data_IF_700077197782
#
_entry.id   IF_700077197782
#
_cell.length_a   1.000
_cell.length_b   1.000
_cell.length_c   1.000
_cell.angle_alpha   90.00
_cell.angle_beta   90.00
_cell.angle_gamma   90.00
#
_symmetry.space_group_name_H-M   'P 1'
#
loop_
_entity.id
_entity.type
_entity.pdbx_description
1 polymer ?
#
# COMPACT_ATOMS: atom_id res chain seq x y z
N UNK A 1 -23.16 4.85 11.13
CA UNK A 1 -24.57 5.18 9.74
C UNK A 1 -24.80 6.01 8.75
N UNK A 2 -24.19 7.28 8.37
CA UNK A 2 -24.36 8.19 7.22
C UNK A 2 -23.05 7.77 6.92
N UNK A 3 -21.97 7.11 7.32
CA UNK A 3 -20.67 6.93 6.70
C UNK A 3 -20.53 5.78 5.43
N UNK A 4 -21.83 4.98 6.20
CA UNK A 4 -22.10 3.51 5.83
C UNK A 4 -23.45 3.39 4.81
N UNK A 5 -24.10 4.31 4.60
CA UNK A 5 -25.09 4.85 3.93
C UNK A 5 -24.81 5.48 2.73
N UNK A 6 -23.59 6.44 2.73
CA UNK A 6 -23.25 6.98 2.00
C UNK A 6 -21.92 6.04 1.04
N UNK A 7 -21.36 5.04 1.57
CA UNK A 7 -20.27 4.32 1.35
C UNK A 7 -21.34 2.98 0.15
N UNK A 8 -22.18 2.90 1.00
CA UNK A 8 -23.66 1.97 0.25
C UNK A 8 -24.29 2.64 -1.04
N UNK A 9 -24.39 3.80 -0.93
CA UNK A 9 -25.00 4.73 -2.31
C UNK A 9 -23.78 5.05 -3.33
N UNK A 10 -22.28 5.34 -2.55
CA UNK A 10 -21.22 5.51 -3.76
C UNK A 10 -21.32 4.23 -4.57
N UNK A 11 -21.18 2.66 -3.46
CA UNK A 11 -21.16 1.66 -3.95
C UNK A 11 -22.31 1.01 -4.99
N UNK A 12 -23.33 1.21 -4.93
CA UNK A 12 -24.23 1.28 -5.81
C UNK A 12 -24.02 1.83 -7.43
N UNK A 13 -23.82 3.37 -6.92
CA UNK A 13 -23.63 4.02 -8.28
C UNK A 13 -22.34 3.91 -9.18
N UNK A 14 -21.18 3.33 -8.21
CA UNK A 14 -19.68 2.54 -8.47
C UNK A 14 -20.19 1.18 -9.30
N UNK A 15 -20.77 -0.08 -9.14
CA UNK A 15 -21.29 -0.89 -9.74
C UNK A 15 -22.23 -0.54 -10.77
N UNK A 16 -22.98 0.64 -11.22
CA UNK A 16 -23.31 1.04 -12.56
C UNK A 16 -21.92 1.33 -13.29
N UNK A 17 -21.24 1.42 -12.74
CA UNK A 17 -19.79 2.07 -13.88
C UNK A 17 -19.26 0.80 -14.00
N UNK A 18 -19.47 -0.41 -13.34
CA UNK A 18 -18.77 -1.15 -13.18
C UNK A 18 -18.69 -2.08 -14.70
N UNK A 19 -18.35 -1.94 -15.88
CA UNK A 19 -18.20 -2.80 -16.83
C UNK A 19 -16.91 -3.86 -17.10
N UNK A 20 -17.43 -5.04 -17.16
CA UNK A 20 -16.55 -5.92 -18.20
C UNK A 20 -15.89 -5.30 -19.26
N UNK A 21 -14.71 -5.26 -20.35
CA UNK A 21 -14.87 -4.86 -21.11
C UNK A 21 -15.01 -6.37 -21.79
N UNK A 22 -16.12 -5.66 -23.65
CA UNK A 22 -16.34 -6.59 -24.41
C UNK A 22 -17.71 -7.41 -24.08
N UNK A 23 -18.50 -7.69 -22.57
CA UNK A 23 -19.56 -7.76 -22.60
C UNK A 23 -21.02 -6.83 -22.42
N UNK A 24 -20.44 -5.47 -22.81
CA UNK A 24 -22.04 -4.70 -23.26
C UNK A 24 -22.20 -4.75 -24.67
N UNK A 25 -21.73 -5.76 -25.60
CA UNK A 25 -21.67 -5.58 -26.95
C UNK A 25 -21.90 -7.56 -27.19
N UNK A 26 -21.47 -7.88 -26.16
CA UNK A 26 -22.14 -9.88 -26.27
C UNK A 26 -22.84 -10.54 -25.07
N UNK A 27 -23.87 -9.78 -24.85
CA UNK A 27 -24.32 -10.63 -23.13
C UNK A 27 -24.89 -11.51 -22.87
N UNK A 28 -24.83 -12.02 -24.00
CA UNK A 28 -25.11 -14.17 -24.39
C UNK A 28 -23.61 -14.75 -23.10
N UNK A 29 -22.69 -14.01 -23.49
CA UNK A 29 -21.52 -14.48 -22.93
C UNK A 29 -20.60 -15.42 -22.77
N UNK A 30 -20.62 -15.66 -24.44
CA UNK A 30 -19.57 -16.79 -25.11
C UNK A 30 -19.49 -16.30 -26.31
N UNK A 31 -17.76 -16.20 -25.65
CA UNK A 31 -17.15 -15.91 -27.16
C UNK A 31 -16.41 -17.32 -27.76
N UNK A 32 -16.51 -17.67 -28.92
CA UNK A 32 -16.15 -18.85 -29.85
C UNK A 32 -15.68 -17.96 -31.06
N UNK A 33 -15.50 -17.11 -31.19
CA UNK A 33 -15.16 -16.49 -32.87
C UNK A 33 -13.99 -15.37 -32.70
N UNK A 34 -12.91 -15.10 -33.59
CA UNK A 34 -12.34 -14.34 -33.80
C UNK A 34 -13.06 -12.89 -33.88
N UNK A 35 -13.58 -12.62 -34.68
CA UNK A 35 -14.40 -11.43 -34.88
C UNK A 35 -15.70 -10.94 -33.97
N UNK A 36 -15.57 -12.20 -32.27
CA UNK A 36 -16.23 -11.33 -31.32
C UNK A 36 -15.50 -10.72 -30.40
N UNK A 37 -14.30 -10.68 -30.91
CA UNK A 37 -12.99 -9.51 -29.61
C UNK A 37 -12.42 -8.16 -30.57
N UNK A 38 -13.57 -7.64 -31.04
CA UNK A 38 -13.20 -6.18 -32.05
C UNK A 38 -12.87 -5.42 -31.20
N UNK A 39 -13.14 -5.31 -30.13
CA UNK A 39 -13.70 -4.61 -28.55
C UNK A 39 -12.27 -4.62 -28.37
N UNK A 40 -10.66 -5.33 -28.34
CA UNK A 40 -9.47 -5.16 -27.81
C UNK A 40 -9.01 -4.13 -28.62
N UNK A 41 -8.63 -3.20 -27.75
CA UNK A 41 -7.88 -2.16 -28.09
C UNK A 41 -6.71 -2.15 -28.74
N UNK A 42 -6.12 -2.35 -30.17
CA UNK A 42 -4.70 -2.40 -30.45
C UNK A 42 -4.17 -1.15 -29.90
N UNK A 43 -2.87 -1.46 -29.01
CA UNK A 43 -2.31 -0.57 -28.32
C UNK A 43 -1.24 -0.24 -29.52
N UNK A 44 -0.39 1.25 -29.73
CA UNK A 44 0.71 1.53 -30.32
C UNK A 44 1.56 1.32 -29.73
N UNK A 45 2.90 1.10 -30.52
CA UNK A 45 4.42 0.65 -29.98
C UNK A 45 5.11 1.43 -28.33
N UNK A 46 4.26 2.90 -28.87
CA UNK A 46 4.77 3.67 -28.10
C UNK A 46 4.29 3.32 -26.50
N UNK A 47 2.93 2.98 -26.68
CA UNK A 47 2.56 2.89 -24.98
C UNK A 47 2.80 1.66 -24.94
N UNK A 48 2.87 0.78 -25.58
CA UNK A 48 3.73 -0.60 -24.88
C UNK A 48 4.76 -0.63 -24.41
N UNK A 49 5.96 0.37 -25.16
CA UNK A 49 7.33 0.40 -24.58
C UNK A 49 7.38 1.26 -23.12
N UNK A 50 5.99 2.26 -22.76
CA UNK A 50 5.79 3.04 -21.60
C UNK A 50 5.26 2.26 -20.95
N UNK A 51 4.74 1.32 -20.92
CA UNK A 51 3.82 0.08 -19.85
C UNK A 51 5.15 -0.48 -19.84
N UNK A 52 5.97 -1.42 -20.56
CA UNK A 52 6.69 -2.40 -19.87
C UNK A 52 7.95 -1.66 -19.34
N UNK A 53 8.50 0.00 -19.52
CA UNK A 53 9.41 0.50 -18.78
C UNK A 53 8.18 0.84 -17.22
N UNK A 54 7.66 1.24 -17.08
CA UNK A 54 6.91 1.23 -15.75
C UNK A 54 6.97 0.11 -14.86
N UNK A 55 6.60 -0.96 -15.93
CA UNK A 55 6.68 -2.72 -15.28
C UNK A 55 7.97 -3.06 -14.73
N UNK A 56 9.12 -2.48 -15.22
CA UNK A 56 10.32 -2.89 -15.01
C UNK A 56 10.59 -2.13 -14.14
N UNK A 57 10.26 -0.64 -14.03
CA UNK A 57 10.79 -0.02 -13.02
C UNK A 57 9.82 -0.31 -11.53
N UNK A 58 8.47 -0.55 -12.01
CA UNK A 58 7.86 -1.08 -10.19
C UNK A 58 8.39 -1.96 -9.60
N UNK A 59 8.94 -3.35 -10.76
CA UNK A 59 9.73 -4.39 -10.06
C UNK A 59 11.16 -4.33 -9.09
N UNK A 60 11.57 -3.32 -10.16
CA UNK A 60 13.20 -3.24 -9.54
C UNK A 60 13.34 -2.11 -8.16
N UNK A 61 12.00 -1.47 -8.26
CA UNK A 61 12.23 -0.88 -6.96
C UNK A 61 11.73 -1.56 -5.66
N UNK A 62 11.22 -2.43 -5.44
CA UNK A 62 11.12 -3.63 -4.23
C UNK A 62 12.71 -4.06 -4.07
N UNK A 63 13.88 -4.18 -4.84
CA UNK A 63 14.92 -5.01 -4.92
C UNK A 63 15.89 -3.80 -3.70
N UNK A 64 15.90 -2.71 -3.53
CA UNK A 64 16.12 -1.92 -2.56
C UNK A 64 16.12 -2.59 -1.03
N UNK A 65 14.36 -3.00 -1.07
CA UNK A 65 14.12 -3.35 0.32
C UNK A 65 14.66 -4.87 0.61
N UNK A 66 14.67 -5.97 -0.39
CA UNK A 66 15.43 -7.14 0.01
C UNK A 66 16.48 -7.26 0.19
N UNK A 67 16.91 -6.03 -0.48
CA UNK A 67 18.94 -6.05 0.12
C UNK A 67 19.50 -5.45 1.47
N UNK A 68 18.42 -4.42 1.85
CA UNK A 68 18.33 -4.28 2.99
C UNK A 68 18.13 -5.22 4.44
N UNK A 69 17.00 -6.05 3.89
CA UNK A 69 16.66 -7.38 4.62
C UNK A 69 17.91 -8.26 4.78
N UNK A 70 18.18 -8.37 3.27
CA UNK A 70 18.88 -9.99 3.45
C UNK A 70 20.75 -9.36 4.28
N UNK A 71 21.28 -8.01 3.94
CA UNK A 71 22.29 -7.42 4.29
C UNK A 71 22.43 -7.38 6.11
N UNK A 72 21.24 -7.03 6.22
CA UNK A 72 21.03 -6.79 7.79
C UNK A 72 20.46 -8.18 8.34
N UNK A 73 19.88 -8.72 7.93
CA UNK A 73 19.73 -9.73 8.34
C UNK A 73 18.64 -9.70 9.94
N UNK A 74 17.64 -8.88 9.60
CA UNK A 74 17.09 -7.84 10.57
C UNK A 74 15.90 -7.11 10.40
N UNK A 75 14.83 -7.62 10.91
CA UNK A 75 13.43 -7.59 10.55
C UNK A 75 12.69 -6.29 11.57
N UNK A 76 13.15 -6.34 12.66
CA UNK A 76 12.73 -5.66 13.59
C UNK A 76 12.28 -4.10 13.19
N UNK A 77 12.45 -3.35 11.94
CA UNK A 77 12.08 -1.80 11.31
C UNK A 77 10.87 -2.13 10.60
N UNK A 78 10.67 -3.58 10.41
CA UNK A 78 8.81 -3.78 9.73
C UNK A 78 8.25 -3.87 10.48
N UNK A 79 6.80 -3.65 10.06
CA UNK A 79 5.47 -3.95 11.22
C UNK A 79 5.04 -5.45 10.18
N UNK A 80 4.43 -6.47 11.17
CA UNK A 80 4.36 -7.70 10.91
C UNK A 80 2.85 -7.38 9.91
N UNK A 81 1.50 -6.65 10.80
CA UNK A 81 0.71 -6.33 10.37
C UNK A 81 0.43 -5.35 9.23
N UNK A 82 1.33 -4.75 8.49
CA UNK A 82 1.64 -3.67 7.45
C UNK A 82 1.98 -5.15 6.05
N UNK A 83 2.76 -5.77 6.72
CA UNK A 83 2.95 -7.11 5.57
C UNK A 83 1.87 -7.95 5.34
N UNK A 84 0.86 -8.54 5.97
CA UNK A 84 -0.10 -8.99 6.12
C UNK A 84 -1.48 -8.43 5.10
N UNK A 85 -1.56 -6.77 6.03
CA UNK A 85 -2.53 -6.08 4.91
C UNK A 85 -1.75 -6.20 3.90
N UNK A 86 -0.72 -6.29 3.60
CA UNK A 86 0.09 -5.76 1.84
C UNK A 86 -0.15 -7.16 1.24
N UNK A 87 -0.28 -8.42 1.80
CA UNK A 87 -0.60 -10.11 1.20
C UNK A 87 -2.03 -9.79 0.81
N UNK A 88 -2.88 -9.48 1.58
CA UNK A 88 -4.33 -9.45 1.17
C UNK A 88 -4.69 -8.38 0.33
N UNK A 89 -4.20 -7.50 0.46
CA UNK A 89 -3.99 -6.40 -0.94
C UNK A 89 -3.61 -6.98 -2.53
N UNK A 90 -2.62 -7.57 -1.82
CA UNK A 90 -1.98 -8.30 -3.96
C UNK A 90 -2.91 -8.99 -3.87
N UNK A 91 -3.17 -10.22 -3.09
CA UNK A 91 -4.15 -11.11 -3.59
C UNK A 91 -6.15 -10.39 -4.10
N UNK A 92 -6.24 -10.08 -3.39
CA UNK A 92 -7.22 -9.52 -4.25
C UNK A 92 -7.66 -8.65 -5.18
N UNK A 93 -6.29 -7.53 -5.23
CA UNK A 93 -6.03 -7.27 -6.74
C UNK A 93 -5.52 -8.20 -7.67
N UNK A 94 -5.18 -9.10 -7.47
CA UNK A 94 -4.80 -10.08 -8.24
C UNK A 94 -6.35 -10.73 -9.02
N UNK A 95 -7.25 -11.08 -7.83
CA UNK A 95 -8.74 -11.27 -8.15
C UNK A 95 -9.42 -10.80 -8.92
N UNK A 96 -9.27 -9.52 -7.98
CA UNK A 96 -10.19 -8.32 -9.04
C UNK A 96 -9.33 -8.05 -10.56
N UNK A 97 -8.45 -7.99 -10.60
CA UNK A 97 -7.39 -8.42 -12.55
C UNK A 97 -8.04 -9.16 -13.12
N UNK A 98 -7.73 -10.11 -12.81
CA UNK A 98 -8.23 -11.35 -13.33
C UNK A 98 -9.89 -11.53 -13.77
N UNK A 99 -10.75 -11.16 -13.00
CA UNK A 99 -12.14 -11.08 -13.31
C UNK A 99 -12.35 -9.91 -14.45
N UNK A 100 -11.43 -8.88 -14.28
CA UNK A 100 -11.48 -7.50 -15.13
C UNK A 100 -11.32 -7.67 -16.08
N UNK A 101 -10.40 -8.29 -16.47
CA UNK A 101 -9.26 -8.65 -17.61
C UNK A 101 -10.00 -10.43 -18.19
N UNK A 102 -10.81 -10.56 -18.00
CA UNK A 102 -11.04 -11.94 -18.23
C UNK A 102 -11.12 -12.22 -19.82
N UNK A 103 -12.40 -11.40 -20.16
CA UNK A 103 -12.32 -11.78 -22.50
C UNK A 103 -11.78 -11.15 -22.16
N UNK A 104 -9.97 -10.60 -22.35
CA UNK A 104 -9.20 -9.88 -22.70
C UNK A 104 -7.90 -11.07 -22.56
N UNK A 105 -7.97 -12.17 -21.66
CA UNK A 105 -7.29 -12.87 -21.58
C UNK A 105 -7.87 -13.88 -22.13
N UNK A 106 -9.47 -14.15 -22.44
CA UNK A 106 -10.14 -15.18 -23.52
C UNK A 106 -9.94 -14.82 -24.74
N UNK A 107 -9.78 -14.00 -25.06
CA UNK A 107 -8.96 -13.11 -26.55
C UNK A 107 -7.79 -13.47 -26.91
N UNK A 108 -6.74 -13.77 -26.06
CA UNK A 108 -5.71 -14.19 -26.00
C UNK A 108 -5.54 -15.55 -26.84
N UNK A 109 -6.10 -16.52 -26.57
CA UNK A 109 -6.37 -17.45 -27.15
C UNK A 109 -6.47 -17.83 -29.19
N UNK A 110 -7.44 -16.98 -29.16
CA UNK A 110 -7.66 -16.32 -30.27
C UNK A 110 -6.57 -15.73 -31.17
N UNK A 111 -6.82 -14.72 -31.23
CA UNK A 111 -6.22 -13.33 -31.22
C UNK A 111 -4.40 -13.48 -31.13
N UNK A 112 -3.76 -14.82 -30.46
CA UNK A 112 -2.67 -14.52 -30.07
C UNK A 112 -1.71 -13.81 -29.01
N UNK A 113 -0.74 -14.40 -28.37
CA UNK A 113 -0.03 -13.24 -27.44
C UNK A 113 -0.08 -11.90 -27.77
N UNK A 114 0.64 -11.69 -28.53
CA UNK A 114 0.93 -10.33 -29.40
C UNK A 114 -0.22 -9.49 -29.60
N UNK A 115 -1.05 -10.10 -29.59
CA UNK A 115 -2.51 -9.46 -30.00
C UNK A 115 -3.05 -8.74 -28.71
N UNK A 116 -3.27 -9.38 -27.68
CA UNK A 116 -3.77 -8.74 -26.52
C UNK A 116 -2.93 -8.87 -25.70
N UNK A 117 -1.57 -8.92 -25.69
CA UNK A 117 -0.19 -8.11 -24.80
C UNK A 117 -0.33 -6.73 -24.22
N UNK A 118 -0.17 -5.90 -25.53
CA UNK A 118 -0.38 -4.40 -25.16
C UNK A 118 -1.30 -4.10 -24.09
N UNK A 119 -2.85 -4.42 -24.06
CA UNK A 119 -3.93 -4.25 -22.94
C UNK A 119 -3.66 -4.94 -21.94
N UNK A 120 -2.99 -6.31 -21.91
CA UNK A 120 -2.99 -6.79 -20.62
C UNK A 120 -1.45 -6.35 -19.67
N UNK A 121 -0.61 -5.58 -20.64
CA UNK A 121 0.70 -4.99 -19.68
C UNK A 121 0.22 -4.46 -18.16
N UNK A 122 -0.73 -3.88 -18.08
CA UNK A 122 -1.01 -3.61 -16.42
C UNK A 122 -1.16 -4.49 -15.64
N UNK A 123 -2.41 -5.64 -16.14
CA UNK A 123 -2.36 -6.97 -15.34
C UNK A 123 -1.36 -8.05 -14.84
N UNK A 124 -0.57 -7.71 -16.12
CA UNK A 124 0.76 -8.47 -15.83
C UNK A 124 1.71 -7.63 -14.86
N UNK A 125 1.42 -6.57 -15.04
CA UNK A 125 2.22 -6.23 -13.77
C UNK A 125 1.96 -6.23 -12.85
N UNK A 126 0.51 -6.13 -12.03
CA UNK A 126 -0.19 -6.38 -10.54
C UNK A 126 0.16 -8.02 -10.50
N UNK A 127 0.00 -9.02 -11.64
CA UNK A 127 0.98 -10.16 -10.66
C UNK A 127 2.32 -10.22 -10.73
N UNK A 128 2.97 -9.55 -11.37
CA UNK A 128 4.39 -9.78 -11.02
C UNK A 128 4.71 -8.67 -9.81
N UNK A 129 4.33 -7.55 -9.55
CA UNK A 129 4.14 -7.01 -8.23
C UNK A 129 3.62 -8.17 -7.02
N UNK A 130 2.66 -8.66 -7.01
CA UNK A 130 2.25 -10.04 -6.45
C UNK A 130 3.46 -10.62 -5.80
N UNK A 131 4.01 -11.45 -7.02
CA UNK A 131 4.96 -12.58 -7.23
C UNK A 131 5.79 -11.95 -6.08
N UNK A 132 6.43 -11.04 -6.42
CA UNK A 132 7.72 -10.45 -5.73
C UNK A 132 7.38 -9.71 -4.14
N UNK A 133 5.95 -9.29 -4.12
CA UNK A 133 5.50 -8.93 -2.40
C UNK A 133 5.30 -10.20 -1.45
N UNK A 134 4.72 -10.93 -2.26
CA UNK A 134 4.85 -12.05 -1.05
C UNK A 134 5.68 -12.67 -0.70
N UNK A 135 6.82 -13.06 -1.16
CA UNK A 135 7.54 -13.60 -0.23
C UNK A 135 8.28 -12.82 0.80
N UNK A 136 7.99 -11.52 0.96
CA UNK A 136 8.45 -10.47 2.37
C UNK A 136 8.02 -11.00 3.61
N UNK A 137 7.11 -11.73 3.55
CA UNK A 137 6.60 -12.19 4.70
C UNK A 137 6.97 -13.15 5.72
N UNK A 138 7.00 -14.49 4.46
CA UNK A 138 8.27 -15.01 4.84
C UNK A 138 10.02 -14.96 5.15
N UNK A 139 10.79 -14.31 4.35
CA UNK A 139 11.52 -13.09 5.05
C UNK A 139 11.53 -12.75 5.90
N UNK A 140 10.42 -11.32 6.61
CA UNK A 140 10.55 -11.28 7.25
C UNK A 140 10.48 -12.11 9.21
N UNK A 141 9.55 -13.02 8.81
CA UNK A 141 9.80 -14.06 10.03
C UNK A 141 11.35 -14.92 9.88
N UNK A 142 11.84 -15.17 8.64
CA UNK A 142 12.83 -15.92 8.74
C UNK A 142 14.16 -15.11 9.61
N UNK A 143 13.88 -13.87 9.36
CA UNK A 143 15.10 -13.01 9.84
C UNK A 143 14.58 -11.98 11.00
N UNK A 144 13.38 -12.64 12.01
CA UNK A 144 13.29 -11.96 12.94
C UNK A 144 14.29 -12.50 13.89
N UNK A 145 14.54 -11.37 14.83
CA UNK A 145 15.73 -11.49 16.17
C UNK A 145 15.10 -12.04 17.26
N UNK A 146 13.63 -11.56 17.54
CA UNK A 146 13.08 -11.94 18.54
C UNK A 146 11.66 -12.98 18.41
N UNK A 147 12.34 -14.00 18.38
CA UNK A 147 11.17 -14.82 18.64
C UNK A 147 10.10 -14.96 19.35
N UNK A 148 10.81 -14.42 20.86
CA UNK A 148 9.83 -14.27 22.16
C UNK A 148 8.52 -13.77 21.91
N UNK A 149 8.76 -12.26 20.97
CA UNK A 149 7.51 -11.94 21.33
C UNK A 149 6.20 -12.23 20.63
N UNK A 150 5.11 -12.43 21.26
CA UNK A 150 4.14 -12.64 20.68
C UNK A 150 3.19 -12.01 19.93
N UNK A 151 3.30 -10.87 20.11
CA UNK A 151 2.38 -9.65 18.89
C UNK A 151 3.04 -10.20 17.87
N UNK A 152 4.52 -9.47 17.51
CA UNK A 152 5.26 -9.26 16.42
C UNK A 152 5.83 -10.57 15.56
N UNK A 153 6.05 -11.51 16.35
CA UNK A 153 6.53 -12.90 15.82
C UNK A 153 5.34 -13.59 15.93
N UNK A 154 4.63 -14.68 16.60
CA UNK A 154 3.88 -15.37 16.44
C UNK A 154 2.41 -15.02 16.21
N UNK A 155 2.22 -14.06 16.05
CA UNK A 155 0.83 -13.58 15.26
C UNK A 155 0.74 -13.71 14.22
N UNK A 156 1.97 -13.25 13.35
CA UNK A 156 2.42 -13.53 11.90
C UNK A 156 2.60 -14.54 11.45
N UNK A 157 4.04 -15.20 12.19
CA UNK A 157 3.87 -16.84 12.22
C UNK A 157 2.44 -17.88 12.21
N UNK A 158 1.66 -17.25 12.55
CA UNK A 158 0.15 -18.62 13.01
C UNK A 158 -0.76 -17.83 11.75
N UNK A 159 -1.19 -16.35 11.46
CA UNK A 159 -1.70 -15.86 10.61
C UNK A 159 -1.58 -15.98 9.24
N UNK A 160 0.12 -16.06 8.93
CA UNK A 160 0.69 -16.58 7.24
C UNK A 160 0.14 -17.39 6.49
N UNK A 161 -0.12 -18.90 7.36
CA UNK A 161 -1.12 -19.70 6.63
C UNK A 161 -2.37 -20.21 6.61
N UNK A 162 -3.27 -19.35 7.83
CA UNK A 162 -4.54 -18.74 7.40
C UNK A 162 -4.81 -17.88 6.20
N UNK A 163 -3.72 -16.62 5.76
CA UNK A 163 -4.10 -15.32 4.69
C UNK A 163 -3.99 -16.25 3.86
N UNK A 164 -2.70 -17.71 3.57
CA UNK A 164 -2.49 -18.44 2.21
C UNK A 164 -3.26 -19.14 2.11
N UNK A 165 -4.27 -19.82 3.00
CA UNK A 165 -5.73 -20.43 2.71
C UNK A 165 -6.60 -19.64 2.23
N UNK A 166 -6.59 -18.18 2.90
CA UNK A 166 -7.60 -17.82 2.55
C UNK A 166 -7.62 -17.56 0.80
N UNK A 167 -6.39 -16.97 0.49
CA UNK A 167 -5.90 -16.45 -0.85
C UNK A 167 -6.14 -17.43 -1.78
N UNK A 168 -5.91 -18.97 -1.34
CA UNK A 168 -6.27 -20.03 -2.25
C UNK A 168 -7.64 -20.43 -2.90
N UNK A 169 -8.23 -20.22 -1.62
CA UNK A 169 -10.08 -19.51 -2.15
C UNK A 169 -10.29 -18.54 -2.91
N UNK A 170 -9.69 -17.41 -2.60
CA UNK A 170 -9.93 -16.21 -3.46
C UNK A 170 -9.44 -16.43 -4.79
N UNK A 171 -8.68 -17.42 -5.36
CA UNK A 171 -7.92 -17.54 -6.56
C UNK A 171 -8.99 -18.62 -7.18
N UNK A 172 -9.84 -19.89 -6.17
CA UNK A 172 -10.26 -20.52 -6.41
C UNK A 172 -11.53 -20.19 -6.68
N UNK A 173 -12.51 -19.29 -6.20
CA UNK A 173 -13.38 -18.48 -6.77
C UNK A 173 -13.50 -17.64 -8.20
N UNK A 174 -12.52 -17.61 -8.60
CA UNK A 174 -12.18 -17.05 -10.39
C UNK A 174 -12.75 -17.83 -11.13
N UNK A 175 -12.15 -18.69 -11.49
CA UNK A 175 -12.31 -19.73 -12.66
C UNK A 175 -13.77 -20.38 -11.90
N UNK A 176 -14.03 -20.63 -10.85
CA UNK A 176 -15.51 -21.09 -10.60
C UNK A 176 -16.83 -19.97 -10.95
N UNK A 177 -16.67 -18.83 -10.29
CA UNK A 177 -17.51 -18.07 -11.24
C UNK A 177 -17.37 -17.99 -12.82
N UNK A 178 -16.21 -18.00 -13.18
CA UNK A 178 -16.31 -17.80 -14.86
C UNK A 178 -16.92 -18.97 -15.64
N UNK A 179 -16.89 -20.51 -14.79
CA UNK A 179 -17.57 -21.79 -15.10
C UNK A 179 -18.77 -21.81 -15.18
N UNK A 180 -19.72 -21.62 -14.01
CA UNK A 180 -20.74 -21.03 -13.27
C UNK A 180 -21.92 -20.08 -13.62
N UNK A 181 -21.22 -18.38 -14.18
CA UNK A 181 -22.20 -17.27 -14.37
C UNK A 181 -21.58 -17.04 -15.43
N UNK A 182 -20.32 -17.42 -16.19
CA UNK A 182 -19.85 -16.71 -17.72
C UNK A 182 -18.90 -15.84 -17.05
N UNK A 183 -17.68 -15.10 -17.97
CA UNK A 183 -17.09 -14.55 -17.96
C UNK A 183 -17.65 -12.51 -17.60
N UNK A 184 -18.86 -12.80 -18.55
CA UNK A 184 -19.73 -11.62 -18.45
C UNK A 184 -21.27 -11.46 -17.36
N UNK A 185 -21.07 -12.78 -16.59
CA UNK A 185 -22.24 -13.03 -15.49
C UNK A 185 -22.37 -11.63 -14.67
N UNK A 186 -23.20 -11.81 -14.15
CA UNK A 186 -23.57 -10.64 -12.96
C UNK A 186 -22.89 -10.97 -11.91
N UNK A 187 -22.87 -11.61 -10.85
CA UNK A 187 -22.04 -12.62 -9.88
C UNK A 187 -20.46 -12.14 -10.14
N UNK A 188 -20.00 -12.76 -11.58
CA UNK A 188 -18.74 -12.64 -11.45
C UNK A 188 -18.34 -11.39 -11.53
N UNK A 189 -19.02 -10.28 -12.12
CA UNK A 189 -18.61 -9.30 -12.26
C UNK A 189 -18.82 -8.14 -10.80
N UNK A 190 -20.18 -8.76 -9.94
CA UNK A 190 -20.12 -8.48 -8.78
C UNK A 190 -18.90 -8.62 -7.59
N UNK A 191 -18.74 -9.97 -7.88
CA UNK A 191 -17.67 -10.55 -7.01
C UNK A 191 -16.12 -9.69 -7.45
N UNK A 192 -15.88 -9.43 -8.60
CA UNK A 192 -14.65 -8.75 -9.13
C UNK A 192 -14.73 -7.23 -8.59
N UNK A 193 -15.90 -6.61 -8.53
CA UNK A 193 -16.25 -5.28 -8.18
C UNK A 193 -15.92 -5.60 -6.79
N UNK A 194 -16.28 -6.07 -5.79
CA UNK A 194 -15.94 -6.42 -4.24
C UNK A 194 -14.18 -6.91 -4.13
N UNK A 195 -14.15 -7.12 -4.96
CA UNK A 195 -12.27 -7.64 -4.56
C UNK A 195 -11.34 -6.01 -4.36
N UNK A 196 -11.91 -5.52 -5.77
CA UNK A 196 -11.44 -4.36 -6.18
C UNK A 196 -11.47 -2.92 -5.07
N UNK A 197 -12.58 -3.65 -4.17
CA UNK A 197 -13.31 -2.17 -3.07
C UNK A 197 -11.99 -3.04 -1.75
N UNK A 198 -11.97 -4.02 -1.69
CA UNK A 198 -11.21 -4.65 -0.96
C UNK A 198 -10.17 -4.32 -1.26
N UNK A 199 -9.58 -4.16 -1.71
CA UNK A 199 -8.03 -3.98 -2.17
C UNK A 199 -7.36 -2.34 -1.86
N UNK A 200 -8.56 -1.41 -2.38
CA UNK A 200 -8.66 -0.18 -2.23
C UNK A 200 -8.49 0.15 -0.32
N UNK A 201 -9.81 -0.51 0.34
CA UNK A 201 -9.75 -0.45 1.47
C UNK A 201 -8.03 -0.78 2.25
N UNK A 202 -7.74 -1.93 1.90
CA UNK A 202 -6.49 -2.17 2.28
C UNK A 202 -4.89 -1.40 2.14
N UNK A 203 -5.30 -1.21 0.70
CA UNK A 203 -4.65 0.52 0.62
C UNK A 203 -4.53 1.84 1.48
N UNK A 204 -6.02 2.09 1.78
CA UNK A 204 -5.61 3.19 2.71
C UNK A 204 -5.50 2.67 4.39
N UNK A 205 -5.64 1.23 4.98
CA UNK A 205 -5.10 0.93 6.06
C UNK A 205 -3.73 0.73 6.10
N UNK A 206 -3.04 0.04 4.69
CA UNK A 206 -1.28 0.60 5.00
C UNK A 206 -1.02 2.03 5.18
N UNK A 207 -1.12 2.55 4.42
CA UNK A 207 -0.12 4.14 4.50
C UNK A 207 -1.16 4.66 5.18
N UNK A 208 -2.11 4.66 5.54
CA UNK A 208 -2.80 5.95 6.66
C UNK A 208 -2.14 6.22 7.90
N UNK A 209 -1.88 4.71 8.64
CA UNK A 209 -1.12 4.87 9.99
C UNK A 209 0.21 5.11 9.66
N UNK A 210 1.28 4.84 8.62
CA UNK A 210 2.16 4.77 8.38
C UNK A 210 2.46 6.46 7.82
N UNK A 211 2.00 7.48 6.97
CA UNK A 211 1.52 8.99 6.83
C UNK A 211 1.80 9.71 8.58
N UNK A 212 0.62 9.05 9.26
CA UNK A 212 0.40 9.58 10.20
C UNK A 212 1.25 9.12 11.44
N UNK A 213 2.21 8.01 11.75
CA UNK A 213 3.27 8.16 12.23
C UNK A 213 4.30 8.59 11.96
N UNK A 214 4.56 8.64 10.69
CA UNK A 214 5.48 9.95 10.41
C UNK A 214 5.82 11.24 10.67
N UNK A 215 3.95 11.67 10.43
CA UNK A 215 4.09 13.09 11.11
C UNK A 215 4.40 12.71 12.33
N UNK A 216 3.97 12.10 13.47
CA UNK A 216 3.90 12.28 14.61
C UNK A 216 6.08 11.95 14.84
N UNK A 217 6.36 10.93 14.43
CA UNK A 217 7.86 10.99 14.55
C UNK A 217 8.94 11.93 13.97
N UNK A 218 8.82 12.75 12.91
CA UNK A 218 9.07 13.84 12.07
C UNK A 218 10.47 13.25 11.63
N UNK A 219 10.51 11.88 11.28
CA UNK A 219 11.66 10.63 10.80
C UNK A 219 11.02 9.58 10.28
N UNK A 220 11.77 9.10 8.94
CA UNK A 220 11.42 8.02 8.19
C UNK A 220 11.56 6.64 8.77
N UNK A 221 11.74 6.82 9.92
CA UNK A 221 12.11 5.18 10.47
C UNK A 221 12.52 4.37 9.88
N UNK A 222 12.02 2.73 9.87
CA UNK A 222 12.21 2.19 9.03
C UNK A 222 12.02 1.84 7.49
N UNK A 223 11.27 2.90 7.34
CA UNK A 223 10.69 2.85 5.82
C UNK A 223 11.85 3.36 4.50
N UNK A 224 12.45 2.89 3.31
CA UNK A 224 13.35 3.11 2.37
C UNK A 224 13.18 4.43 1.56
N UNK A 225 13.47 5.03 2.14
CA UNK A 225 13.42 6.33 1.43
C UNK A 225 13.62 6.18 -0.51
N UNK A 226 14.49 5.50 -0.65
CA UNK A 226 14.87 5.29 -1.79
C UNK A 226 14.19 4.37 -2.54
N UNK A 227 12.96 3.71 -1.98
CA UNK A 227 12.03 2.37 -2.51
C UNK A 227 10.97 3.59 -3.01
N UNK A 228 10.54 4.52 -1.93
CA UNK A 228 9.51 5.68 -1.97
C UNK A 228 10.00 6.56 -3.14
N UNK A 229 10.83 6.75 -3.14
CA UNK A 229 11.56 7.68 -4.24
C UNK A 229 11.19 7.15 -6.12
N UNK A 230 11.52 6.04 -5.83
CA UNK A 230 10.92 5.56 -7.31
C UNK A 230 9.49 4.86 -7.10
N UNK A 231 9.00 4.06 -6.29
CA UNK A 231 7.36 3.78 -6.23
C UNK A 231 6.68 4.79 -6.54
N UNK A 232 6.99 5.57 -5.70
CA UNK A 232 5.18 6.77 -5.65
C UNK A 232 5.14 7.47 -7.23
N UNK A 233 6.68 8.08 -7.77
CA UNK A 233 6.34 8.42 -9.22
C UNK A 233 5.52 7.07 -9.86
N UNK A 234 6.61 6.58 -9.74
CA UNK A 234 6.01 5.12 -11.09
C UNK A 234 4.68 4.82 -10.67
N UNK A 235 3.49 4.87 -9.31
CA UNK A 235 2.34 4.72 -9.09
C UNK A 235 1.62 5.80 -9.30
N UNK A 236 1.76 6.84 -9.84
CA UNK A 236 1.15 8.12 -10.33
C UNK A 236 1.21 7.84 -12.08
N UNK A 237 2.28 7.75 -12.35
CA UNK A 237 2.56 7.29 -14.20
C UNK A 237 1.57 6.25 -14.23
N UNK A 238 1.68 4.80 -13.67
CA UNK A 238 0.44 3.75 -13.71
C UNK A 238 -0.70 4.25 -13.55
N UNK A 239 -0.98 4.53 -13.19
CA UNK A 239 -2.48 5.28 -12.43
C UNK A 239 -2.96 6.05 -13.68
N UNK A 240 -2.18 7.17 -14.72
CA UNK A 240 -2.60 7.61 -15.02
C UNK A 240 -2.76 7.15 -16.70
N UNK A 241 -1.21 5.48 -16.82
CA UNK A 241 -1.28 4.90 -17.83
C UNK A 241 -2.98 3.64 -17.84
N UNK A 242 -2.92 3.41 -16.89
CA UNK A 242 -4.20 2.57 -16.54
C UNK A 242 -5.78 3.15 -16.60
N UNK A 243 -5.83 4.61 -16.20
CA UNK A 243 -7.10 5.44 -16.93
C UNK A 243 -7.06 5.97 -18.42
N UNK A 244 -5.99 6.16 -18.64
CA UNK A 244 -5.86 6.83 -20.53
C UNK A 244 -5.45 6.18 -21.32
N UNK A 245 -4.33 5.08 -20.80
CA UNK A 245 -4.09 3.90 -22.03
C UNK A 245 -4.60 3.04 -22.06
N UNK A 246 -4.73 2.31 -21.16
CA UNK A 246 -5.45 0.89 -21.03
C UNK A 246 -6.59 0.36 -20.98
N UNK A 247 -6.98 1.62 -20.02
CA UNK A 247 -8.88 1.79 -19.97
C UNK A 247 -9.35 0.93 -19.22
N UNK A 248 -8.29 0.82 -18.05
CA UNK A 248 -8.76 -0.50 -17.00
C UNK A 248 -10.29 -0.19 -16.51
N UNK A 249 -10.87 -0.88 -15.59
CA UNK A 249 -11.96 -0.95 -15.05
C UNK A 249 -12.01 0.20 -13.61
N UNK A 250 -12.97 0.60 -13.40
CA UNK A 250 -13.00 1.36 -12.09
C UNK A 250 -12.03 0.70 -11.30
N UNK A 251 -12.69 -0.15 -10.89
CA UNK A 251 -12.87 -0.83 -9.52
C UNK A 251 -11.09 -1.33 -8.99
N UNK A 252 -10.18 -1.33 -10.79
CA UNK A 252 -8.69 -1.97 -10.61
C UNK A 252 -8.08 -0.56 -10.67
N UNK A 253 -8.32 0.51 -11.48
CA UNK A 253 -7.36 2.06 -11.13
C UNK A 253 -7.63 2.59 -9.74
N UNK A 254 -8.81 2.12 -9.24
CA UNK A 254 -9.21 2.78 -7.46
C UNK A 254 -8.18 2.68 -6.82
N UNK A 255 -7.93 1.25 -6.91
CA UNK A 255 -6.37 1.09 -5.89
C UNK A 255 -5.07 1.62 -6.25
N UNK A 256 -4.94 1.84 -7.44
CA UNK A 256 -3.69 2.47 -7.31
C UNK A 256 -3.26 3.91 -7.87
N UNK A 257 -4.75 4.51 -7.92
CA UNK A 257 -5.39 5.82 -7.20
C UNK A 257 -4.54 5.80 -5.46
N UNK A 258 -5.78 5.04 -5.08
CA UNK A 258 -5.56 5.27 -3.77
C UNK A 258 -4.12 5.60 -3.22
N UNK A 259 -3.51 4.40 -3.64
CA UNK A 259 -1.89 4.10 -3.23
C UNK A 259 -1.03 5.43 -3.97
N UNK A 260 -0.80 5.90 -4.90
CA UNK A 260 -0.58 6.77 -5.75
C UNK A 260 -0.85 7.95 -4.85
N UNK A 261 -1.49 8.31 -4.28
CA UNK A 261 -1.77 9.71 -3.88
C UNK A 261 -1.48 9.76 -2.22
N UNK A 262 -1.12 8.51 -1.59
CA UNK A 262 -0.80 8.16 0.01
C UNK A 262 0.32 8.54 -0.19
N UNK A 263 1.37 7.45 -0.93
CA UNK A 263 2.76 7.66 -1.12
C UNK A 263 3.28 8.56 -2.00
N UNK A 264 2.80 9.74 -2.48
CA UNK A 264 3.26 11.01 -3.03
C UNK A 264 3.47 12.11 -1.66
N UNK A 265 2.08 12.03 -1.06
CA UNK A 265 1.85 12.53 0.40
C UNK A 265 3.25 12.21 1.08
N UNK A 266 3.72 10.42 1.58
CA UNK A 266 4.38 10.25 2.56
C UNK A 266 5.81 10.28 1.92
N UNK A 267 5.84 10.53 0.38
CA UNK A 267 7.11 11.02 0.13
C UNK A 267 7.41 12.09 -0.21
N UNK A 268 6.68 13.60 0.28
CA UNK A 268 6.76 14.26 0.31
C UNK A 268 7.57 14.86 1.90
N UNK A 269 6.53 14.32 2.87
CA UNK A 269 7.13 14.27 4.22
C UNK A 269 8.52 13.29 4.56
N UNK A 270 8.68 12.30 3.45
CA UNK A 270 10.17 11.95 3.50
C UNK A 270 11.23 13.25 3.84
N UNK A 271 10.95 13.67 2.36
CA UNK A 271 11.46 14.46 1.60
C UNK A 271 12.12 15.76 2.42
N UNK A 272 10.81 16.30 3.49
CA UNK A 272 10.95 17.66 3.87
C UNK A 272 11.70 16.79 5.60
N UNK A 273 11.51 15.42 5.99
CA UNK A 273 11.91 15.29 7.65
C UNK A 273 13.53 15.28 7.69
N UNK A 274 13.43 14.33 6.40
CA UNK A 274 15.31 13.71 6.23
C UNK A 274 16.33 14.45 5.52
N UNK A 275 15.53 15.46 4.32
CA UNK A 275 16.32 15.98 3.68
C UNK A 275 16.44 17.41 3.79
N UNK A 276 15.01 18.49 4.13
CA UNK A 276 15.32 19.47 4.06
C UNK A 276 15.47 20.20 5.60
N UNK A 277 14.67 19.81 6.28
CA UNK A 277 14.84 19.90 8.03
C UNK A 277 16.19 19.32 8.75
N UNK A 278 16.77 18.37 8.14
CA UNK A 278 18.39 18.14 8.70
C UNK A 278 19.17 18.79 8.09
N UNK A 279 18.95 19.03 6.85
CA UNK A 279 20.12 19.99 6.51
C UNK A 279 20.08 21.27 6.71
N UNK A 280 18.99 22.40 7.08
CA UNK A 280 18.77 23.06 8.59
C UNK A 280 18.51 22.98 9.71
N UNK A 281 18.73 21.97 10.14
CA UNK A 281 18.55 21.67 11.60
C UNK A 281 19.49 20.49 11.85
N UNK A 282 20.99 20.57 11.58
CA UNK A 282 21.50 19.21 11.54
C UNK A 282 21.52 19.22 13.17
N UNK A 283 21.13 17.67 13.69
CA UNK A 283 21.45 17.23 14.76
C UNK A 283 22.92 17.16 14.88
N UNK A 284 23.07 17.69 15.91
CA UNK A 284 24.21 17.46 17.17
C UNK A 284 24.36 16.59 17.63
N UNK A 285 24.59 14.78 16.86
CA UNK A 285 24.39 13.68 17.52
C UNK A 285 26.03 13.52 18.43
N UNK A 286 25.55 13.46 19.53
CA UNK A 286 26.68 12.99 21.33
C UNK A 286 28.11 12.95 20.63
N UNK A 287 29.05 14.05 20.64
CA UNK A 287 30.39 13.78 20.73
C UNK A 287 30.50 14.65 22.04
N UNK A 288 30.39 13.83 23.10
CA UNK A 288 31.41 13.93 24.50
C UNK A 288 32.01 12.32 24.47
N UNK A 289 33.43 12.25 24.20
CA UNK A 289 34.30 12.85 25.60
C UNK A 289 35.32 13.39 24.98
N UNK A 290 35.78 14.67 23.99
CA UNK A 290 36.90 15.71 23.76
C UNK A 290 36.91 16.60 24.43
N UNK A 291 36.90 17.25 26.01
CA UNK A 291 37.59 18.19 25.99
C UNK A 291 38.99 18.75 25.97
N UNK A 292 39.26 19.36 25.08
CA UNK A 292 40.41 20.68 25.47
C UNK A 292 40.15 22.03 26.40
N UNK A 293 40.24 21.54 27.27
CA UNK A 293 39.99 23.40 28.08
C UNK A 293 40.72 24.29 27.39
N UNK A 294 40.15 25.40 27.23
CA UNK A 294 40.86 26.75 26.86
C UNK A 294 39.92 27.45 25.74
N UNK A 295 38.79 28.46 26.06
CA UNK A 295 39.18 29.44 25.10
C UNK A 295 38.27 30.44 24.05
N UNK A 296 36.76 30.30 24.50
CA UNK A 296 36.00 31.32 23.37
C UNK A 296 35.11 30.67 22.19
N UNK A 297 34.11 30.63 22.45
CA UNK A 297 32.84 30.75 21.50
C UNK A 297 31.71 31.07 21.32
N UNK A 298 31.70 32.61 21.65
CA UNK A 298 30.23 33.28 21.58
C UNK A 298 29.26 33.25 20.49
N UNK A 299 29.93 32.90 19.18
CA UNK A 299 29.23 33.22 18.23
C UNK A 299 28.62 32.24 17.17
N UNK A 300 28.94 31.00 17.37
CA UNK A 300 28.40 30.06 16.63
C UNK A 300 27.23 29.17 17.03
N UNK A 301 26.56 29.54 18.24
CA UNK A 301 25.10 29.05 18.57
C UNK A 301 24.12 29.82 18.23
N UNK A 302 24.08 31.18 17.93
CA UNK A 302 23.22 32.22 17.16
C UNK A 302 22.83 31.84 15.65
N UNK A 303 23.37 31.21 15.13
CA UNK A 303 23.39 30.70 13.96
C UNK A 303 22.59 29.76 13.28
N UNK A 304 22.87 28.66 14.01
CA UNK A 304 22.17 28.09 13.58
C UNK A 304 20.58 27.56 14.29
N UNK A 305 20.44 27.64 15.81
CA UNK A 305 18.60 28.04 16.10
C UNK A 305 18.15 29.23 15.03
N UNK A 306 18.45 29.98 14.92
CA UNK A 306 18.30 31.06 13.71
C UNK A 306 17.77 30.61 12.52
N UNK A 307 18.80 29.65 11.94
CA UNK A 307 18.67 28.88 10.54
C UNK A 307 17.26 27.77 10.17
N UNK A 308 17.48 27.23 11.87
CA UNK A 308 16.10 26.31 11.84
C UNK A 308 14.69 27.12 12.36
N UNK A 309 14.83 28.13 13.45
CA UNK A 309 13.22 28.98 13.21
C UNK A 309 12.90 29.38 11.78
N UNK A 310 13.81 29.53 10.64
CA UNK A 310 13.80 30.21 9.03
C UNK A 310 12.92 28.78 8.49
N UNK A 311 12.95 27.80 8.91
CA UNK A 311 12.50 27.01 8.11
C UNK A 311 10.57 26.99 8.39
N UNK A 312 10.01 27.31 7.88
CA UNK A 312 8.36 27.26 8.17
C UNK A 312 7.88 26.11 8.03
N UNK A 313 7.06 25.86 9.53
CA UNK A 313 6.42 24.95 10.05
C UNK A 313 5.02 24.59 9.16
N UNK A 314 5.23 24.35 7.56
CA UNK A 314 4.06 24.52 6.91
C UNK A 314 3.05 23.17 7.35
N UNK A 315 3.61 22.34 7.68
CA UNK A 315 2.46 21.51 8.03
C UNK A 315 2.24 21.64 9.54
N UNK A 316 2.32 21.95 10.37
CA UNK A 316 2.10 21.76 11.61
C UNK A 316 0.59 22.59 11.93
N UNK A 317 -0.26 22.91 11.37
CA UNK A 317 -1.44 24.06 11.27
C UNK A 317 -2.37 23.40 11.24
N UNK A 318 -2.30 21.75 10.38
CA UNK A 318 -3.50 20.96 9.78
C UNK A 318 -4.23 20.41 10.71
N UNK A 319 -3.57 20.13 12.03
CA UNK A 319 -4.50 19.42 13.13
C UNK A 319 -4.06 19.83 14.72
N UNK A 320 -5.42 20.78 15.45
CA UNK A 320 -5.41 20.69 16.57
C UNK A 320 -4.77 19.80 17.61
N UNK A 321 -3.96 19.97 18.75
CA UNK A 321 -4.00 18.91 19.66
C UNK A 321 -5.04 18.48 20.98
N UNK A 322 -5.55 17.27 20.07
CA UNK A 322 -6.21 16.57 20.88
C UNK A 322 -5.44 16.68 22.47
N UNK A 323 -6.55 17.58 23.42
CA UNK A 323 -6.59 17.62 24.71
C UNK A 323 -6.12 16.33 25.98
N UNK A 324 -4.87 16.03 25.72
CA UNK A 324 -4.28 14.64 26.89
C UNK A 324 -5.09 14.83 28.36
N UNK A 325 -6.19 14.51 28.64
CA UNK A 325 -6.57 15.16 29.96
C UNK A 325 -5.80 14.67 30.81
N UNK A 326 -5.08 15.25 32.13
CA UNK A 326 -4.92 15.18 33.55
C UNK A 326 -4.01 14.47 33.84
N UNK A 327 -2.98 15.08 34.23
CA UNK A 327 -1.74 14.21 35.31
C UNK A 327 -2.35 14.31 36.52
N UNK A 328 -2.61 13.10 37.00
CA UNK A 328 -3.18 12.73 38.68
C UNK A 328 -1.23 12.47 38.70
N UNK A 329 -1.06 13.42 39.52
CA UNK A 329 0.12 13.48 40.50
C UNK A 329 0.46 12.41 41.64
N UNK A 330 0.91 11.97 41.95
CA UNK A 330 1.60 11.26 43.11
C UNK A 330 2.02 12.06 44.19
N UNK A 331 1.24 12.13 45.47
CA UNK A 331 1.82 12.72 46.73
C UNK A 331 0.75 12.10 47.66
N UNK A 332 1.23 11.17 48.27
CA UNK A 332 1.82 10.50 49.79
C UNK A 332 0.65 11.44 50.18
N UNK A 333 -0.68 10.94 51.27
CA UNK A 333 -0.86 11.26 52.71
C UNK A 333 -1.59 9.95 53.51
N UNK A 334 -0.82 9.49 54.24
CA UNK A 334 -1.45 8.62 55.45
C UNK A 334 -2.85 8.66 55.99
N UNK A 335 -3.80 7.83 56.27
CA UNK A 335 -4.37 7.90 57.28
C UNK A 335 -5.40 6.86 57.20
N UNK A 336 -5.70 5.67 57.80
CA UNK A 336 -7.10 5.22 58.85
C UNK A 336 -8.29 5.29 58.20
N UNK A 337 -8.82 3.73 57.59
CA UNK A 337 -9.28 2.76 58.87
C UNK A 337 -10.32 2.02 58.49
N UNK A 338 -10.15 0.72 59.21
CA UNK A 338 -10.48 -0.88 59.17
C UNK A 338 -12.16 -0.47 58.09
N UNK A 339 -12.92 -1.74 57.31
CA UNK A 339 -13.40 -2.77 58.28
C UNK A 339 -13.21 -3.72 57.22
N UNK A 340 -12.75 -5.16 57.79
CA UNK A 340 -12.94 -6.98 56.98
C UNK A 340 -14.16 -6.98 57.21
N UNK A 341 -15.14 -7.28 56.73
CA UNK A 341 -16.12 -8.48 56.43
C UNK A 341 -16.48 -8.75 55.39
N UNK A 342 -17.31 -10.39 54.96
CA UNK A 342 -17.69 -10.92 53.87
C UNK A 342 -18.68 -11.17 54.46
N UNK A 343 -20.37 -11.34 53.53
CA UNK A 343 -21.54 -11.94 53.96
C UNK A 343 -22.64 -11.35 53.22
N UNK A 344 -23.22 -11.80 52.02
CA UNK A 344 -23.87 -13.14 51.53
C UNK A 344 -23.88 -13.54 50.09
#
# INVERSE_FOLDING_TARGET
MLVLLVLFSTIEKAQAIFEIPGCVDNSDGEFTSEGEFDFVPELGVGSIIVGMVIMIGTVLSVFPQYIKLLRKRDSSGLSPFYLLIQFINQVTAVANGCITNATYIHSCVYLGFNGCFGVLISWIQIMLLAMVYLPQIVFYLVFFPDKKNFSLFKIPLYTTPVVVFISLLIFGTVPLLEMTDGECGEWTSGIGFLYGIICTICVFIQWSPQIYMTFKRKSAGALSVLMMSITAPGMVILTIYMIFITKQSFSTWLSNAASAIQQVILLTLLIYYEFIKKRFCPKKDEESEIKPLLGDKTTQESESDSQCEKVPDVLGEAIPPLDDGEKVSDRKIEDTEQIITPLN
#
